data_IF_261248745508
#
_entry.id   IF_261248745508
#
_cell.length_a   1.000
_cell.length_b   1.000
_cell.length_c   1.000
_cell.angle_alpha   90.00
_cell.angle_beta   90.00
_cell.angle_gamma   90.00
#
_symmetry.space_group_name_H-M   'P 1'
#
loop_
_entity.id
_entity.type
_entity.pdbx_description
1 polymer ?
#
# COMPACT_ATOMS: atom_id res chain seq x y z
N UNK A 1 -54.53 26.50 3.23
CA UNK A 1 -54.17 27.22 4.68
C UNK A 1 -52.97 26.21 4.85
N UNK A 2 -51.49 26.69 4.55
CA UNK A 2 -50.68 27.92 5.13
C UNK A 2 -50.96 27.60 6.83
N UNK A 3 -49.15 27.09 7.46
CA UNK A 3 -48.04 28.21 7.59
C UNK A 3 -47.37 26.71 8.74
N UNK A 4 -45.94 26.62 7.92
CA UNK A 4 -44.44 26.96 8.36
C UNK A 4 -44.08 26.90 10.12
N UNK A 5 -43.00 26.51 10.86
CA UNK A 5 -41.97 27.17 10.39
C UNK A 5 -40.97 26.88 11.41
N UNK A 6 -39.54 26.40 10.17
CA UNK A 6 -38.36 26.55 11.20
C UNK A 6 -37.48 25.75 12.24
N UNK A 7 -36.28 25.05 11.87
CA UNK A 7 -35.59 24.11 12.90
C UNK A 7 -34.78 25.32 13.58
N UNK A 8 -33.32 24.55 14.23
CA UNK A 8 -31.94 24.69 13.26
C UNK A 8 -31.31 23.79 13.42
N UNK A 9 -30.27 23.59 12.72
CA UNK A 9 -29.04 22.82 12.66
C UNK A 9 -27.94 22.29 14.25
N UNK A 10 -27.47 21.57 13.82
CA UNK A 10 -25.56 21.37 14.29
C UNK A 10 -25.44 20.16 13.80
N UNK A 11 -24.44 19.64 12.78
CA UNK A 11 -23.22 20.18 12.37
C UNK A 11 -22.77 17.61 12.76
N UNK A 12 -22.86 17.41 11.66
CA UNK A 12 -21.41 16.91 10.55
C UNK A 12 -20.84 15.12 11.28
N UNK A 13 -20.41 14.66 10.23
CA UNK A 13 -19.69 13.43 9.68
C UNK A 13 -20.88 11.82 10.14
N UNK A 14 -20.35 10.96 9.25
CA UNK A 14 -19.60 11.02 7.60
C UNK A 14 -20.10 10.37 7.00
N UNK A 15 -20.35 10.81 5.31
CA UNK A 15 -20.71 10.54 4.14
C UNK A 15 -20.27 8.99 4.14
N UNK A 16 -21.36 7.68 3.62
CA UNK A 16 -21.35 6.71 3.12
C UNK A 16 -20.84 6.79 1.18
N UNK A 17 -19.96 6.96 1.20
CA UNK A 17 -19.43 6.69 -0.13
C UNK A 17 -20.24 5.44 -0.22
N UNK A 18 -21.06 5.40 -1.14
CA UNK A 18 -21.46 4.49 -2.01
C UNK A 18 -20.26 4.20 -2.88
N UNK A 19 -20.07 2.92 -2.97
CA UNK A 19 -19.08 2.41 -4.00
C UNK A 19 -19.65 2.72 -5.48
N UNK A 20 -19.75 3.39 -6.42
CA UNK A 20 -19.89 2.95 -7.59
C UNK A 20 -19.20 1.16 -8.02
N UNK A 21 -19.82 0.92 -8.99
CA UNK A 21 -19.25 -0.54 -9.31
C UNK A 21 -18.18 -0.15 -9.84
N UNK A 22 -16.56 0.12 -9.40
CA UNK A 22 -15.67 0.00 -10.38
C UNK A 22 -15.64 -0.96 -11.76
N UNK A 23 -16.02 -0.50 -12.70
CA UNK A 23 -15.87 -1.56 -13.96
C UNK A 23 -14.07 -1.70 -13.63
N UNK A 24 -13.66 -2.95 -13.74
CA UNK A 24 -12.12 -2.98 -12.84
C UNK A 24 -11.20 -2.73 -14.06
N UNK A 25 -11.43 -1.77 -15.04
CA UNK A 25 -10.13 -1.68 -16.40
C UNK A 25 -10.31 -0.17 -16.78
N UNK A 26 -11.17 0.99 -15.63
CA UNK A 26 -10.51 2.56 -15.84
C UNK A 26 -9.56 2.88 -15.02
N UNK A 27 -8.55 2.62 -15.01
CA UNK A 27 -7.11 2.45 -14.13
C UNK A 27 -6.45 3.98 -13.94
N UNK A 28 -7.87 5.27 -14.61
CA UNK A 28 -7.19 6.86 -13.93
C UNK A 28 -6.70 6.87 -12.85
N UNK A 29 -5.60 7.86 -12.40
CA UNK A 29 -5.09 7.33 -11.00
C UNK A 29 -4.96 6.48 -10.40
N UNK A 30 -4.80 5.16 -10.56
CA UNK A 30 -4.46 3.89 -10.04
C UNK A 30 -2.88 3.85 -9.79
N UNK A 31 -2.55 3.42 -8.82
CA UNK A 31 -0.96 3.70 -8.21
C UNK A 31 -0.63 2.12 -8.09
N UNK A 32 0.44 1.25 -8.15
CA UNK A 32 1.03 0.21 -8.44
C UNK A 32 2.20 0.02 -8.69
N UNK A 33 2.99 -1.19 -8.71
CA UNK A 33 4.46 -1.76 -9.27
C UNK A 33 4.03 -2.20 -10.64
N UNK A 34 4.74 -1.70 -11.38
CA UNK A 34 5.02 -2.29 -12.66
C UNK A 34 5.89 -3.78 -12.66
N UNK A 35 5.63 -4.32 -13.70
CA UNK A 35 6.12 -5.90 -14.25
C UNK A 35 5.99 -5.73 -15.04
N UNK A 36 6.65 -6.96 -16.02
CA UNK A 36 6.24 -7.92 -17.00
C UNK A 36 6.32 -6.72 -18.06
N UNK A 37 7.11 -5.88 -18.01
CA UNK A 37 7.98 -4.75 -19.12
C UNK A 37 7.97 -5.24 -20.33
N UNK A 38 6.97 -5.00 -21.85
CA UNK A 38 7.43 -5.40 -22.98
C UNK A 38 7.52 -4.11 -23.94
N UNK A 39 8.83 -3.81 -23.87
CA UNK A 39 9.12 -2.69 -25.18
C UNK A 39 8.43 -2.70 -26.28
N UNK A 40 8.70 -3.55 -27.17
CA UNK A 40 8.14 -3.97 -28.17
C UNK A 40 6.26 -3.52 -28.57
N UNK A 41 5.87 -4.16 -26.93
CA UNK A 41 4.21 -3.98 -27.33
C UNK A 41 4.07 -2.62 -26.84
N UNK A 42 4.94 -2.49 -26.22
CA UNK A 42 4.55 -0.90 -25.34
C UNK A 42 3.44 -1.13 -24.28
N UNK A 43 3.63 -2.26 -23.26
CA UNK A 43 3.01 -2.54 -22.47
C UNK A 43 3.33 -3.21 -21.23
N UNK A 44 2.82 -3.15 -20.00
CA UNK A 44 3.36 -3.67 -18.83
C UNK A 44 1.87 -4.59 -18.04
N UNK A 45 2.59 -4.64 -17.07
CA UNK A 45 1.03 -5.00 -16.24
C UNK A 45 1.27 -4.10 -14.95
N UNK A 46 0.55 -3.22 -14.41
CA UNK A 46 0.40 -2.64 -12.93
C UNK A 46 -0.28 -3.88 -12.17
N UNK A 47 0.27 -3.59 -11.13
CA UNK A 47 -0.01 -4.25 -9.67
C UNK A 47 -0.30 -3.29 -8.75
N UNK A 48 -1.57 -3.22 -8.78
CA UNK A 48 -2.59 -2.71 -7.34
C UNK A 48 -3.21 -3.10 -6.88
N UNK A 49 -3.39 -2.58 -5.32
CA UNK A 49 -4.38 -3.09 -4.58
C UNK A 49 -5.79 -3.02 -5.09
N UNK A 50 -6.34 -3.89 -4.83
CA UNK A 50 -7.77 -4.02 -5.56
C UNK A 50 -8.76 -4.60 -4.63
N UNK A 51 -9.97 -4.61 -4.77
CA UNK A 51 -11.33 -5.13 -3.77
C UNK A 51 -11.77 -6.69 -4.41
N UNK A 52 -12.05 -7.90 -3.66
CA UNK A 52 -12.59 -8.46 -4.39
C UNK A 52 -13.76 -8.90 -3.94
N UNK A 53 -14.40 -9.07 -5.04
CA UNK A 53 -15.89 -9.41 -4.97
C UNK A 53 -16.22 -10.96 -5.48
N UNK A 54 -16.85 -11.47 -4.56
CA UNK A 54 -16.87 -12.74 -3.96
C UNK A 54 -18.25 -13.37 -4.99
N UNK A 55 -18.89 -12.71 -5.51
CA UNK A 55 -19.81 -13.04 -6.01
C UNK A 55 -19.69 -13.17 -7.81
N UNK A 56 -18.80 -11.97 -7.88
CA UNK A 56 -18.24 -11.91 -9.95
C UNK A 56 -17.09 -12.61 -9.46
N UNK A 57 -16.59 -13.04 -8.97
CA UNK A 57 -15.01 -13.49 -8.11
C UNK A 57 -13.76 -12.43 -8.96
N UNK A 58 -14.39 -11.01 -9.28
CA UNK A 58 -13.51 -10.44 -10.13
C UNK A 58 -12.98 -9.17 -8.79
N UNK A 59 -11.54 -9.56 -9.09
CA UNK A 59 -10.50 -8.37 -7.75
C UNK A 59 -9.15 -8.99 -7.90
N UNK A 60 -8.47 -9.40 -9.30
CA UNK A 60 -7.30 -8.87 -9.99
C UNK A 60 -6.28 -7.98 -9.44
N UNK A 61 -5.33 -7.73 -9.08
CA UNK A 61 -4.86 -7.03 -8.22
C UNK A 61 -3.85 -6.75 -9.74
N UNK A 62 -3.35 -7.48 -10.92
CA UNK A 62 -2.85 -7.62 -12.01
C UNK A 62 -3.47 -6.76 -12.65
N UNK A 63 -3.22 -5.96 -13.89
CA UNK A 63 -4.24 -5.09 -15.21
C UNK A 63 -2.66 -4.62 -16.05
N UNK A 64 -3.47 -5.31 -17.16
CA UNK A 64 -2.36 -4.79 -18.54
C UNK A 64 -2.33 -3.40 -18.87
N UNK A 65 -1.34 -2.73 -19.03
CA UNK A 65 -1.80 -1.41 -19.10
C UNK A 65 -0.67 -1.07 -20.46
N UNK A 66 -1.24 -0.16 -21.16
CA UNK A 66 -0.07 0.20 -22.74
C UNK A 66 -0.32 1.68 -22.68
N UNK A 67 1.42 2.12 -23.66
CA UNK A 67 1.50 3.30 -23.91
C UNK A 67 1.79 3.44 -25.27
N UNK A 68 2.17 4.66 -25.60
CA UNK A 68 2.65 4.85 -26.84
C UNK A 68 3.50 5.86 -26.83
N UNK A 69 3.81 6.93 -28.14
CA UNK A 69 4.97 7.62 -28.42
C UNK A 69 4.31 9.40 -27.93
N UNK A 70 2.81 9.25 -27.54
CA UNK A 70 2.14 10.41 -26.82
C UNK A 70 2.12 10.22 -25.30
N UNK A 71 2.63 9.11 -24.98
CA UNK A 71 2.48 8.69 -23.55
C UNK A 71 3.60 9.18 -22.77
N UNK A 72 3.58 10.90 -21.71
CA UNK A 72 4.27 11.08 -21.06
C UNK A 72 4.93 9.83 -19.86
N UNK A 73 6.38 10.43 -19.78
CA UNK A 73 6.85 9.60 -18.71
C UNK A 73 7.26 10.56 -17.67
N UNK A 74 7.10 10.91 -16.47
CA UNK A 74 7.97 11.76 -15.52
C UNK A 74 8.15 11.11 -13.91
N UNK A 75 9.20 11.74 -13.56
CA UNK A 75 9.48 11.19 -12.22
C UNK A 75 9.89 12.80 -11.32
N UNK A 76 9.53 12.56 -10.25
CA UNK A 76 9.42 13.60 -8.77
C UNK A 76 10.14 13.23 -8.24
N UNK A 77 10.90 14.10 -7.47
CA UNK A 77 12.12 14.24 -6.74
C UNK A 77 12.13 15.67 -5.65
N UNK A 78 12.14 14.93 -4.37
CA UNK A 78 12.37 16.48 -3.80
C UNK A 78 13.54 17.34 -3.98
N UNK A 79 13.33 18.76 -3.82
CA UNK A 79 14.51 19.91 -3.85
C UNK A 79 14.98 20.15 -2.16
N UNK A 80 16.33 20.41 -1.90
CA UNK A 80 17.15 20.57 -1.19
C UNK A 80 16.29 22.24 -0.39
N UNK A 81 16.51 23.45 -1.62
CA UNK A 81 15.98 24.51 -1.45
C UNK A 81 15.35 25.07 -2.74
N UNK A 82 14.87 26.23 -2.21
CA UNK A 82 14.38 26.94 -3.43
C UNK A 82 15.50 27.74 -3.98
N UNK A 83 16.54 27.90 -3.76
CA UNK A 83 17.84 28.18 -4.47
C UNK A 83 18.11 26.98 -5.48
N UNK A 84 17.49 25.91 -5.52
CA UNK A 84 17.72 24.81 -6.74
C UNK A 84 16.51 25.27 -7.70
N UNK A 85 15.83 25.97 -7.89
CA UNK A 85 15.03 26.47 -8.59
C UNK A 85 15.72 27.03 -10.23
N UNK A 86 15.89 26.97 -10.98
CA UNK A 86 16.25 27.57 -11.50
C UNK A 86 15.77 29.32 -12.18
N UNK A 87 16.14 30.61 -12.52
CA UNK A 87 15.15 31.20 -12.68
C UNK A 87 13.68 31.12 -14.07
N UNK A 88 14.09 30.61 -15.05
CA UNK A 88 13.48 30.21 -16.44
C UNK A 88 12.66 28.91 -15.85
N UNK A 89 12.59 28.13 -14.61
CA UNK A 89 12.12 27.54 -14.72
C UNK A 89 10.21 27.62 -14.53
N UNK A 90 10.15 26.64 -15.17
CA UNK A 90 7.85 26.92 -14.86
C UNK A 90 7.59 26.34 -13.28
N UNK A 91 6.72 26.69 -12.30
CA UNK A 91 6.51 25.78 -11.22
C UNK A 91 4.68 26.01 -11.07
N UNK A 92 4.91 24.93 -10.67
CA UNK A 92 3.29 25.28 -10.12
C UNK A 92 3.36 24.98 -8.56
N UNK A 93 2.45 26.24 -7.91
CA UNK A 93 2.69 26.35 -6.47
C UNK A 93 1.27 25.83 -5.88
N UNK A 94 0.69 25.02 -5.56
CA UNK A 94 -0.12 24.76 -4.85
C UNK A 94 -0.28 25.32 -3.10
N UNK A 95 -1.41 25.88 -3.23
CA UNK A 95 -1.72 26.69 -1.97
C UNK A 95 -3.16 26.12 -1.20
N UNK A 96 -2.94 26.05 0.20
CA UNK A 96 -4.18 26.17 1.14
C UNK A 96 -4.85 27.29 0.75
N UNK A 97 -6.61 27.28 0.93
CA UNK A 97 -7.37 28.19 0.38
C UNK A 97 -7.37 30.10 1.28
N UNK A 98 -7.24 29.97 2.68
CA UNK A 98 -6.08 31.07 3.01
C UNK A 98 -5.06 31.58 2.38
N UNK A 99 -4.46 30.67 2.63
CA UNK A 99 -2.60 30.93 1.72
C UNK A 99 -3.34 31.61 0.14
N UNK A 100 -4.30 31.27 -0.45
CA UNK A 100 -4.47 31.33 -1.98
C UNK A 100 -5.49 32.68 -1.95
N UNK A 101 -6.03 33.03 -0.84
CA UNK A 101 -6.75 34.62 -0.83
C UNK A 101 -5.71 35.56 -0.62
N UNK A 102 -4.91 35.21 0.45
CA UNK A 102 -3.67 35.90 0.43
C UNK A 102 -2.66 36.92 -0.66
N UNK A 103 -2.25 35.45 -1.51
CA UNK A 103 -1.93 35.51 -2.96
C UNK A 103 -2.78 36.61 -3.73
N UNK A 104 -3.82 36.05 -3.99
CA UNK A 104 -4.66 37.26 -4.50
C UNK A 104 -5.06 38.70 -4.38
N UNK A 105 -4.32 38.80 -3.48
CA UNK A 105 -4.42 40.16 -2.42
C UNK A 105 -3.13 40.88 -2.45
N UNK A 106 -2.12 39.94 -2.95
CA UNK A 106 -0.86 40.71 -3.21
C UNK A 106 -0.13 40.44 -2.11
N UNK A 107 -0.19 39.58 -1.12
CA UNK A 107 0.37 39.28 0.71
C UNK A 107 1.36 38.16 0.25
N UNK A 108 2.16 38.46 1.39
CA UNK A 108 2.89 37.40 1.49
C UNK A 108 1.94 36.31 1.92
N UNK A 109 2.43 35.06 1.50
CA UNK A 109 2.09 33.51 1.66
C UNK A 109 2.77 33.00 1.93
N UNK A 110 2.18 31.22 2.14
CA UNK A 110 3.21 29.94 2.21
C UNK A 110 2.61 28.68 1.26
N UNK A 111 3.36 28.69 0.65
CA UNK A 111 2.81 26.94 -0.53
C UNK A 111 2.91 26.14 0.16
N UNK A 112 1.86 25.13 -0.14
CA UNK A 112 1.88 24.02 0.36
C UNK A 112 2.50 23.14 -0.26
N UNK A 113 3.01 23.15 -1.49
CA UNK A 113 3.70 22.47 -2.44
C UNK A 113 4.32 23.72 -3.44
N UNK A 114 5.70 23.26 -4.14
CA UNK A 114 6.21 24.38 -5.03
C UNK A 114 6.89 23.26 -5.93
N UNK A 115 6.14 22.57 -6.99
CA UNK A 115 6.23 21.66 -8.27
C UNK A 115 6.92 22.32 -9.44
N UNK A 116 8.38 22.59 -9.38
CA UNK A 116 9.28 22.81 -11.10
C UNK A 116 8.75 21.57 -11.78
N UNK A 117 8.25 22.03 -12.76
CA UNK A 117 7.20 21.30 -14.31
C UNK A 117 8.84 20.32 -14.95
N UNK A 118 8.41 19.46 -16.09
CA UNK A 118 9.44 19.11 -16.66
C UNK A 118 9.92 20.11 -17.53
N UNK A 119 11.21 20.17 -18.15
CA UNK A 119 11.87 21.41 -18.48
C UNK A 119 11.46 21.32 -20.18
N UNK A 120 10.65 22.38 -20.88
CA UNK A 120 9.89 22.91 -22.05
C UNK A 120 8.97 22.95 -21.91
N UNK A 121 8.35 22.93 -20.61
CA UNK A 121 6.57 23.37 -20.21
C UNK A 121 6.71 24.42 -20.25
N UNK A 122 5.77 24.84 -21.22
CA UNK A 122 5.45 26.64 -21.55
C UNK A 122 4.59 27.17 -20.58
N UNK A 123 5.27 27.84 -19.61
CA UNK A 123 4.49 28.63 -19.17
C UNK A 123 3.27 29.33 -19.04
N UNK A 124 2.07 28.96 -18.44
CA UNK A 124 0.46 30.12 -18.79
C UNK A 124 0.98 31.00 -17.15
N UNK A 125 1.30 31.87 -17.36
CA UNK A 125 1.49 32.85 -16.09
C UNK A 125 -0.22 32.98 -15.56
N UNK A 126 -0.73 32.58 -14.05
CA UNK A 126 -1.58 32.43 -13.65
C UNK A 126 -2.58 31.17 -12.97
N UNK A 127 -3.24 31.26 -12.75
CA UNK A 127 -4.15 30.21 -12.10
C UNK A 127 -4.57 29.37 -12.62
N UNK A 128 -3.90 28.22 -12.11
CA UNK A 128 -4.16 26.69 -12.82
C UNK A 128 -5.59 26.04 -12.73
N UNK A 129 -6.18 26.45 -11.81
CA UNK A 129 -7.53 26.25 -11.54
C UNK A 129 -8.94 26.97 -11.45
N UNK A 130 -9.74 26.83 -11.46
CA UNK A 130 -11.10 27.76 -10.97
C UNK A 130 -10.95 28.47 -9.67
N UNK A 131 -10.92 27.29 -8.81
CA UNK A 131 -11.04 28.04 -6.62
C UNK A 131 -8.83 29.03 -7.06
N UNK A 132 -8.64 29.08 -7.74
CA UNK A 132 -7.58 29.97 -7.41
C UNK A 132 -6.47 29.21 -6.81
N UNK A 133 -6.16 28.18 -6.32
CA UNK A 133 -5.68 27.35 -5.14
C UNK A 133 -4.43 26.68 -5.97
N UNK A 134 -4.28 27.21 -7.13
CA UNK A 134 -2.90 26.58 -7.83
C UNK A 134 -1.95 27.69 -8.75
N UNK A 135 -1.13 28.28 -8.63
CA UNK A 135 -0.72 28.91 -9.50
C UNK A 135 0.61 28.61 -10.31
N UNK A 136 0.42 28.40 -11.62
CA UNK A 136 1.56 28.50 -12.60
C UNK A 136 2.57 29.58 -12.79
N UNK A 137 3.49 29.70 -12.34
CA UNK A 137 4.78 30.68 -12.97
C UNK A 137 6.20 30.08 -12.77
N UNK A 138 7.03 31.92 -13.10
CA UNK A 138 8.38 31.19 -12.59
C UNK A 138 8.58 31.94 -10.96
N UNK A 139 9.68 31.59 -10.70
CA UNK A 139 10.06 32.23 -9.00
C UNK A 139 11.93 32.99 -9.51
N UNK A 140 11.63 33.74 -8.47
CA UNK A 140 12.83 34.19 -8.40
C UNK A 140 13.53 33.97 -6.97
N UNK A 141 14.33 32.66 -6.98
CA UNK A 141 14.93 32.39 -5.21
C UNK A 141 15.49 33.30 -4.68
N UNK A 142 15.08 33.47 -3.36
CA UNK A 142 15.52 34.84 -2.55
C UNK A 142 16.39 33.87 -1.22
N UNK A 143 16.01 32.59 -0.63
CA UNK A 143 16.85 31.73 -0.06
C UNK A 143 16.20 30.42 0.29
N UNK A 144 17.18 29.88 1.06
CA UNK A 144 16.78 27.90 0.91
C UNK A 144 14.97 27.89 1.30
N UNK A 145 14.32 28.46 1.86
CA UNK A 145 13.03 28.25 2.30
C UNK A 145 11.99 29.12 1.50
N UNK A 146 12.51 30.67 0.75
CA UNK A 146 11.57 32.19 0.23
C UNK A 146 12.10 32.21 -1.47
N UNK A 147 11.49 32.23 -2.15
CA UNK A 147 11.37 32.67 -2.86
C UNK A 147 9.73 34.31 -3.18
N UNK A 148 10.09 34.60 -4.58
CA UNK A 148 9.29 35.83 -5.03
C UNK A 148 8.78 35.57 -6.49
N UNK A 149 7.63 35.50 -6.45
CA UNK A 149 6.88 35.21 -7.61
C UNK A 149 6.56 37.00 -8.53
N UNK A 150 6.08 37.15 -9.73
CA UNK A 150 5.05 38.24 -9.95
C UNK A 150 3.87 37.64 -10.31
N UNK A 151 3.04 37.87 -10.17
CA UNK A 151 1.49 37.86 -10.33
C UNK A 151 0.28 39.54 -10.24
N UNK A 152 -0.26 39.03 -11.27
CA UNK A 152 -0.86 40.60 -11.68
C UNK A 152 0.11 41.65 -11.87
N UNK A 153 1.39 42.14 -12.26
CA UNK A 153 2.50 42.78 -12.19
C UNK A 153 2.62 43.08 -11.03
N UNK A 154 2.58 42.55 -9.72
CA UNK A 154 2.52 42.53 -8.25
C UNK A 154 4.22 41.68 -7.96
N UNK A 155 5.10 42.09 -7.45
CA UNK A 155 6.27 40.89 -6.65
C UNK A 155 5.05 40.60 -5.43
N UNK A 156 5.29 39.24 -5.10
CA UNK A 156 4.95 38.77 -3.71
C UNK A 156 5.98 37.93 -3.40
N UNK A 157 6.51 37.71 -2.46
CA UNK A 157 7.20 37.23 -1.51
C UNK A 157 6.59 35.92 -0.86
N UNK A 158 7.18 34.65 -1.18
CA UNK A 158 6.52 33.24 -0.43
C UNK A 158 7.73 32.64 0.04
N UNK A 159 6.96 31.53 1.09
CA UNK A 159 7.69 30.86 1.78
C UNK A 159 7.48 29.05 1.50
N UNK A 160 7.85 28.24 1.32
CA UNK A 160 7.86 27.09 1.60
C UNK A 160 8.87 26.06 2.43
N UNK A 161 8.28 25.59 2.80
CA UNK A 161 9.38 24.33 3.56
C UNK A 161 9.79 23.18 3.14
N UNK A 162 11.23 22.76 3.35
CA UNK A 162 11.84 22.05 2.28
C UNK A 162 11.53 20.73 1.64
N UNK A 163 10.66 20.24 2.46
CA UNK A 163 9.80 18.71 2.77
C UNK A 163 8.27 19.41 0.83
N UNK A 164 7.91 20.51 1.05
CA UNK A 164 7.17 20.99 -0.34
C UNK A 164 7.86 21.39 -1.83
N UNK A 165 8.95 20.83 -1.38
CA UNK A 165 9.95 21.89 -2.63
C UNK A 165 10.18 20.68 -3.62
N UNK A 166 9.65 20.34 -4.94
CA UNK A 166 9.58 19.39 -5.77
C UNK A 166 10.41 19.62 -6.88
N UNK A 167 11.21 18.76 -7.96
CA UNK A 167 11.12 19.14 -9.34
C UNK A 167 10.55 17.87 -9.88
N UNK A 168 9.54 18.05 -10.98
CA UNK A 168 9.68 16.67 -11.81
C UNK A 168 10.22 16.79 -13.19
N UNK A 169 10.76 15.61 -13.80
CA UNK A 169 11.35 15.47 -15.14
C UNK A 169 10.52 14.55 -15.27
N UNK A 170 11.44 14.72 -17.40
CA UNK A 170 11.07 13.49 -18.32
C UNK A 170 11.83 12.15 -17.48
N UNK A 171 11.07 11.35 -17.74
CA UNK A 171 11.69 9.46 -17.21
C UNK A 171 12.08 9.08 -18.87
N UNK A 172 13.05 8.39 -18.61
CA UNK A 172 13.36 7.82 -20.31
C UNK A 172 12.79 6.40 -20.08
N UNK A 173 11.45 6.12 -20.95
CA UNK A 173 10.60 4.65 -20.92
C UNK A 173 12.04 3.97 -21.03
N UNK A 174 12.55 4.11 -21.52
CA UNK A 174 13.70 2.79 -21.25
C UNK A 174 14.34 2.49 -19.91
N UNK A 175 14.40 2.87 -19.18
CA UNK A 175 15.01 3.00 -17.71
C UNK A 175 14.07 2.39 -16.83
N UNK A 176 12.55 2.15 -17.08
CA UNK A 176 11.61 1.76 -16.08
C UNK A 176 12.26 0.08 -15.97
N UNK A 177 11.96 -0.60 -14.65
CA UNK A 177 12.41 -1.59 -14.29
C UNK A 177 11.98 -2.84 -13.31
N UNK A 178 10.95 -3.43 -14.26
CA UNK A 178 10.34 -4.67 -13.59
C UNK A 178 10.66 -4.62 -12.00
N UNK A 179 9.56 -4.41 -11.42
CA UNK A 179 9.31 -4.57 -9.47
C UNK A 179 9.96 -3.32 -8.87
N UNK A 180 10.73 -3.18 -9.75
CA UNK A 180 11.38 -1.71 -9.60
C UNK A 180 11.42 -0.47 -9.26
N UNK A 181 9.77 -0.38 -10.03
CA UNK A 181 9.79 0.52 -10.44
C UNK A 181 8.03 0.79 -10.04
N UNK A 182 7.30 1.87 -9.64
CA UNK A 182 6.07 2.00 -9.02
C UNK A 182 5.74 3.42 -9.92
N UNK A 183 4.35 3.23 -9.92
CA UNK A 183 3.90 3.70 -10.97
C UNK A 183 2.64 4.58 -10.59
N UNK A 184 2.19 5.60 -10.51
CA UNK A 184 0.74 6.47 -10.72
C UNK A 184 0.23 6.75 -12.63
N UNK A 185 -0.85 5.85 -12.56
CA UNK A 185 -1.03 5.94 -14.03
C UNK A 185 -2.13 6.99 -14.34
N UNK A 186 -2.17 7.35 -15.51
CA UNK A 186 -3.54 8.30 -16.01
C UNK A 186 -3.55 8.03 -17.35
N UNK A 187 -4.72 8.20 -17.90
CA UNK A 187 -5.18 7.62 -19.17
C UNK A 187 -7.04 7.50 -19.56
N UNK A 188 -7.55 6.68 -20.50
CA UNK A 188 -8.56 6.16 -20.39
C UNK A 188 -8.53 4.90 -21.18
N UNK A 189 -9.81 4.05 -21.06
CA UNK A 189 -10.05 2.65 -21.44
C UNK A 189 -10.56 3.18 -23.06
N UNK A 190 -9.84 2.00 -23.91
CA UNK A 190 -10.13 2.71 -25.07
C UNK A 190 -11.20 1.19 -25.80
N UNK A 191 -12.22 1.72 -26.74
CA UNK A 191 -13.25 1.07 -27.42
C UNK A 191 -12.50 -0.53 -27.43
N UNK A 192 -10.93 -1.43 -27.92
CA UNK A 192 -10.81 -2.11 -27.93
C UNK A 192 -10.19 -2.98 -26.27
N UNK A 193 -10.98 -2.17 -25.28
CA UNK A 193 -10.88 -2.49 -23.57
C UNK A 193 -9.22 -2.53 -23.47
N UNK A 194 -8.70 -1.70 -24.22
CA UNK A 194 -7.17 -1.45 -23.19
C UNK A 194 -7.17 -0.14 -22.63
N UNK A 195 -6.28 -0.36 -21.64
CA UNK A 195 -5.87 1.03 -20.63
C UNK A 195 -5.17 1.68 -21.57
N UNK A 196 -4.96 2.61 -21.84
CA UNK A 196 -3.78 3.52 -22.61
C UNK A 196 -3.36 4.71 -21.78
N UNK A 197 -2.32 4.71 -21.51
CA UNK A 197 -1.68 5.84 -20.73
C UNK A 197 -1.46 6.94 -21.29
N UNK A 198 -1.79 8.08 -20.67
CA UNK A 198 -1.53 9.40 -21.34
C UNK A 198 -0.50 9.96 -20.39
N UNK A 199 -0.18 9.70 -19.50
CA UNK A 199 0.79 9.87 -18.29
C UNK A 199 1.22 8.57 -17.40
N UNK A 200 2.12 8.28 -17.15
CA UNK A 200 2.94 7.68 -16.04
C UNK A 200 3.87 8.38 -15.01
N UNK A 201 3.69 8.82 -13.50
CA UNK A 201 4.33 9.13 -12.57
C UNK A 201 5.00 7.90 -12.21
N UNK A 202 6.81 7.60 -12.36
CA UNK A 202 7.24 6.72 -12.26
C UNK A 202 8.56 7.22 -11.22
N UNK A 203 8.17 6.09 -9.89
CA UNK A 203 8.88 6.60 -8.90
C UNK A 203 9.84 5.30 -9.13
N UNK A 204 10.84 5.23 -9.15
CA UNK A 204 12.05 4.00 -9.07
C UNK A 204 11.64 3.64 -7.64
N UNK A 205 11.99 2.57 -7.35
CA UNK A 205 12.07 1.67 -5.72
C UNK A 205 13.59 1.51 -5.45
N UNK A 206 13.67 1.23 -4.32
CA UNK A 206 15.50 0.72 -3.66
C UNK A 206 15.10 -0.78 -4.54
N UNK A 207 16.49 -0.81 -4.74
CA UNK A 207 16.78 -2.62 -5.02
C UNK A 207 17.13 -3.11 -3.81
N UNK A 208 17.01 -3.95 -3.47
CA UNK A 208 16.52 -4.79 -1.81
C UNK A 208 18.30 -5.42 -2.64
N UNK A 209 18.57 -6.03 -3.44
CA UNK A 209 19.31 -6.78 -3.63
C UNK A 209 20.98 -5.90 -3.49
N UNK A 210 20.90 -4.97 -3.95
CA UNK A 210 21.64 -3.79 -3.00
C UNK A 210 22.50 -3.74 -1.62
N UNK A 211 21.37 -4.84 -0.64
CA UNK A 211 21.47 -4.55 1.15
C UNK A 211 21.37 -5.53 1.14
N UNK A 212 21.10 -6.77 0.48
CA UNK A 212 20.85 -8.16 0.84
C UNK A 212 22.33 -8.69 0.83
N UNK A 213 22.24 -9.26 1.91
CA UNK A 213 23.67 -10.73 1.80
C UNK A 213 23.18 -11.82 0.54
N UNK A 214 23.92 -11.73 -0.46
CA UNK A 214 23.31 -12.41 -1.48
C UNK A 214 23.20 -13.88 -1.04
N UNK A 215 24.26 -14.35 -0.04
CA UNK A 215 24.39 -15.80 0.67
C UNK A 215 23.69 -16.20 1.60
N UNK A 216 22.31 -15.71 1.41
CA UNK A 216 21.38 -15.54 2.57
C UNK A 216 20.03 -15.95 1.80
N UNK A 217 19.11 -16.80 2.72
CA UNK A 217 17.54 -16.84 1.79
C UNK A 217 17.18 -15.83 2.07
N UNK A 218 16.14 -15.28 1.05
CA UNK A 218 15.07 -14.30 1.29
C UNK A 218 13.44 -15.13 1.78
N UNK A 219 13.41 -14.51 2.71
CA UNK A 219 12.07 -14.45 3.43
C UNK A 219 10.91 -13.32 3.26
N UNK A 220 9.99 -14.02 2.69
CA UNK A 220 8.36 -12.84 3.00
C UNK A 220 7.30 -13.12 3.93
N UNK A 221 7.20 -12.50 4.65
CA UNK A 221 5.57 -12.10 5.53
C UNK A 221 4.90 -11.74 5.02
N UNK A 222 4.13 -12.22 4.76
CA UNK A 222 2.67 -12.33 4.46
C UNK A 222 1.41 -12.20 5.32
N UNK A 223 1.25 -11.18 6.42
CA UNK A 223 0.52 -11.50 7.67
C UNK A 223 -0.23 -9.89 7.95
N UNK A 224 -1.49 -10.92 9.07
CA UNK A 224 -1.95 -9.18 9.78
C UNK A 224 -1.28 -8.53 10.47
N UNK A 225 -2.24 -7.96 11.51
CA UNK A 225 -1.29 -6.91 12.76
C UNK A 225 -0.56 -7.96 13.42
N UNK A 226 -0.85 -9.10 13.84
CA UNK A 226 -0.04 -9.70 14.62
C UNK A 226 1.32 -10.03 13.60
N UNK A 227 1.52 -10.25 12.42
CA UNK A 227 2.71 -10.29 11.99
C UNK A 227 3.65 -8.95 12.03
N UNK A 228 2.73 -8.00 12.32
CA UNK A 228 3.51 -6.69 12.27
C UNK A 228 3.82 -6.38 14.18
N UNK A 229 2.90 -7.19 14.68
CA UNK A 229 3.36 -6.98 15.82
C UNK A 229 4.85 -7.92 16.44
N UNK A 230 5.22 -9.15 15.92
CA UNK A 230 6.34 -9.95 16.29
C UNK A 230 7.29 -9.42 15.07
N UNK A 231 7.26 -8.37 14.04
CA UNK A 231 7.87 -8.41 13.18
C UNK A 231 9.67 -8.00 13.63
N UNK A 232 9.74 -7.47 14.21
CA UNK A 232 10.91 -6.91 14.73
C UNK A 232 12.35 -7.91 15.65
N UNK A 233 11.20 -8.76 16.36
CA UNK A 233 11.51 -10.10 17.41
C UNK A 233 11.92 -10.94 16.17
N UNK A 234 11.12 -11.30 15.31
CA UNK A 234 11.69 -12.28 14.14
C UNK A 234 12.55 -12.02 12.96
N UNK A 235 12.73 -10.47 12.58
CA UNK A 235 13.78 -9.90 12.27
C UNK A 235 15.04 -9.99 13.11
N UNK A 236 15.40 -9.78 14.14
CA UNK A 236 16.22 -9.79 15.05
C UNK A 236 16.87 -11.08 15.47
N UNK A 237 15.48 -12.45 15.22
CA UNK A 237 16.11 -13.49 15.66
C UNK A 237 16.63 -14.15 14.42
N UNK A 238 16.49 -13.66 13.11
CA UNK A 238 16.98 -14.02 11.96
C UNK A 238 18.17 -13.37 11.25
N UNK A 239 18.82 -12.61 11.95
CA UNK A 239 19.59 -11.47 11.74
C UNK A 239 20.96 -12.38 11.54
N UNK A 240 21.60 -11.95 10.32
CA UNK A 240 22.47 -13.00 9.62
C UNK A 240 22.19 -14.14 9.16
N UNK A 241 21.16 -14.83 9.47
CA UNK A 241 20.61 -15.96 8.76
C UNK A 241 19.90 -15.99 7.64
N UNK A 242 18.84 -14.57 7.09
CA UNK A 242 18.08 -14.67 6.42
C UNK A 242 17.66 -12.88 5.99
N UNK A 243 17.45 -12.95 4.75
CA UNK A 243 17.09 -11.48 4.39
C UNK A 243 15.38 -11.50 4.70
N UNK A 244 15.02 -10.76 5.81
CA UNK A 244 13.85 -10.73 6.02
C UNK A 244 13.17 -9.37 5.88
N UNK A 245 11.75 -10.21 5.21
CA UNK A 245 10.67 -8.82 4.43
C UNK A 245 9.60 -9.02 5.22
N UNK A 246 8.57 -7.89 5.44
CA UNK A 246 7.38 -8.49 5.60
C UNK A 246 6.37 -7.54 4.58
N UNK A 247 5.23 -7.77 4.18
CA UNK A 247 4.37 -7.09 3.32
C UNK A 247 4.56 -5.63 4.07
N UNK A 248 3.77 -4.39 3.15
CA UNK A 248 3.48 -3.13 3.13
C UNK A 248 2.37 -3.29 3.96
N UNK A 249 1.98 -2.44 5.29
CA UNK A 249 0.74 -2.59 5.22
C UNK A 249 0.49 -4.05 6.03
N UNK A 250 -0.79 -4.16 6.62
CA UNK A 250 -1.83 -5.38 7.08
C UNK A 250 -2.22 -6.04 6.09
N UNK A 251 -2.35 -7.42 5.60
CA UNK A 251 -2.56 -8.86 4.80
C UNK A 251 -4.48 -8.37 5.33
N UNK A 252 -4.76 -7.88 6.59
CA UNK A 252 -6.66 -8.44 7.02
C UNK A 252 -7.37 -9.68 6.81
N UNK A 253 -8.15 -9.73 6.02
CA UNK A 253 -8.55 -10.75 6.11
C UNK A 253 -8.37 -11.60 4.57
N UNK A 254 -9.34 -12.86 4.65
CA UNK A 254 -8.61 -13.46 3.42
C UNK A 254 -9.00 -13.54 2.32
N UNK A 255 -10.47 -12.35 2.29
CA UNK A 255 -11.04 -11.88 1.16
C UNK A 255 -9.68 -11.05 0.46
N UNK A 256 -9.00 -9.69 1.40
CA UNK A 256 -7.76 -9.29 0.68
C UNK A 256 -6.77 -9.81 0.38
N UNK A 257 -6.76 -11.04 1.13
CA UNK A 257 -5.81 -12.13 0.44
C UNK A 257 -5.58 -12.55 -0.78
N UNK A 258 -7.18 -13.43 -1.22
CA UNK A 258 -7.28 -13.60 -2.25
C UNK A 258 -7.28 -12.37 -3.85
N UNK A 259 -7.46 -10.81 -2.92
CA UNK A 259 -6.96 -9.77 -3.89
C UNK A 259 -5.67 -9.60 -4.08
N UNK A 260 -5.08 -9.73 -3.19
CA UNK A 260 -3.74 -8.71 -3.37
C UNK A 260 -2.59 -9.60 -3.19
N UNK A 261 -2.84 -11.20 -2.81
CA UNK A 261 -1.64 -12.01 -2.86
C UNK A 261 -0.57 -11.98 -4.11
N UNK A 262 -0.99 -11.81 -5.32
CA UNK A 262 0.05 -12.12 -6.07
C UNK A 262 0.69 -10.40 -6.28
N UNK A 263 0.21 -9.41 -6.00
CA UNK A 263 1.11 -8.07 -5.88
C UNK A 263 1.60 -8.23 -4.57
N UNK A 264 1.57 -8.66 -3.55
CA UNK A 264 3.14 -8.93 -1.97
C UNK A 264 3.53 -10.10 -2.95
N UNK A 265 3.36 -11.25 -3.41
CA UNK A 265 4.81 -11.51 -4.18
C UNK A 265 5.92 -11.18 -4.92
N UNK A 266 4.88 -9.92 -5.54
CA UNK A 266 5.76 -9.12 -6.62
C UNK A 266 6.25 -9.73 -7.49
N UNK A 267 6.88 -9.85 -8.62
CA UNK A 267 7.74 -10.11 -9.89
C UNK A 267 8.72 -11.35 -9.52
N UNK A 268 8.68 -12.53 -8.59
CA UNK A 268 9.31 -13.69 -8.29
C UNK A 268 10.55 -13.96 -9.59
N UNK A 269 10.04 -13.52 -10.65
CA UNK A 269 10.54 -14.20 -11.98
C UNK A 269 11.85 -13.20 -11.91
N UNK A 270 11.81 -12.18 -11.65
CA UNK A 270 12.95 -11.28 -11.95
C UNK A 270 14.25 -11.87 -10.75
N UNK A 271 15.40 -11.99 -11.67
CA UNK A 271 16.97 -12.85 -11.10
C UNK A 271 17.24 -11.83 -9.59
N UNK A 272 17.11 -11.97 -8.42
CA UNK A 272 17.54 -12.23 -7.39
C UNK A 272 16.47 -11.24 -6.70
N UNK A 273 15.44 -11.41 -6.66
CA UNK A 273 14.37 -11.64 -6.16
C UNK A 273 12.87 -12.28 -5.80
N UNK A 274 13.64 -13.46 -5.98
CA UNK A 274 12.46 -15.03 -5.72
C UNK A 274 12.68 -14.54 -4.16
N UNK A 275 11.85 -15.94 -3.98
CA UNK A 275 11.29 -15.69 -2.32
C UNK A 275 12.03 -17.24 -2.22
N UNK A 276 12.73 -17.35 -1.20
CA UNK A 276 13.24 -19.50 -0.65
C UNK A 276 11.43 -19.60 0.63
N UNK A 277 11.02 -18.74 1.43
CA UNK A 277 10.18 -18.55 1.89
C UNK A 277 8.94 -17.87 2.04
N UNK A 278 7.51 -18.03 1.93
CA UNK A 278 6.35 -17.31 2.44
C UNK A 278 6.05 -17.81 3.54
N UNK A 279 5.91 -16.64 4.60
CA UNK A 279 5.11 -17.19 5.86
C UNK A 279 3.65 -16.34 5.78
N UNK A 280 2.57 -17.09 5.61
CA UNK A 280 1.36 -16.88 5.24
C UNK A 280 0.70 -16.58 6.76
N UNK A 281 0.01 -15.54 7.19
CA UNK A 281 -1.12 -15.75 8.10
C UNK A 281 -2.36 -14.77 7.83
N UNK A 282 -3.76 -15.43 8.36
CA UNK A 282 -5.03 -14.77 8.33
C UNK A 282 -6.14 -15.50 9.45
N UNK A 283 -6.90 -14.67 9.43
CA UNK A 283 -7.83 -15.32 10.29
C UNK A 283 -8.51 -14.33 11.72
N UNK A 284 -7.66 -13.67 12.40
CA UNK A 284 -8.23 -12.54 13.18
C UNK A 284 -9.21 -11.45 12.35
N UNK A 285 -8.99 -10.87 11.48
CA UNK A 285 -9.82 -10.61 10.84
C UNK A 285 -11.31 -10.79 10.00
N UNK A 286 -11.03 -12.49 9.80
CA UNK A 286 -12.01 -13.06 8.95
C UNK A 286 -13.29 -13.34 10.47
N UNK A 287 -12.27 -13.76 11.49
CA UNK A 287 -13.53 -14.17 12.87
C UNK A 287 -14.16 -12.59 13.47
N UNK A 288 -13.58 -11.66 12.88
CA UNK A 288 -14.21 -10.07 13.66
C UNK A 288 -15.60 -10.14 13.32
N UNK A 289 -16.61 -9.82 14.35
CA UNK A 289 -18.16 -9.77 14.30
C UNK A 289 -18.36 -7.86 13.75
N UNK A 290 -18.99 -8.52 12.58
CA UNK A 290 -19.91 -7.09 11.86
C UNK A 290 -21.21 -7.17 13.00
N UNK A 291 -22.06 -6.31 12.68
CA UNK A 291 -23.77 -6.10 13.13
C UNK A 291 -24.34 -6.95 13.21
N UNK A 292 -25.34 -7.55 14.27
CA UNK A 292 -25.70 -9.16 14.21
C UNK A 292 -24.80 -9.95 14.27
N UNK A 293 -23.98 -9.72 15.33
CA UNK A 293 -22.96 -10.84 15.05
C UNK A 293 -22.05 -12.00 14.16
N UNK A 294 -22.73 -10.96 12.87
CA UNK A 294 -21.64 -11.97 11.87
C UNK A 294 -20.94 -12.29 11.57
N UNK A 295 -19.56 -13.01 11.76
CA UNK A 295 -18.33 -13.40 11.08
C UNK A 295 -18.03 -12.21 10.00
N UNK A 296 -17.09 -11.63 9.85
CA UNK A 296 -16.50 -10.94 8.96
C UNK A 296 -16.37 -11.38 7.36
N UNK A 297 -16.06 -12.47 7.71
CA UNK A 297 -15.71 -13.61 6.96
C UNK A 297 -16.42 -15.48 7.15
N UNK A 298 -17.76 -15.74 6.70
CA UNK A 298 -17.56 -16.62 6.78
C UNK A 298 -17.19 -18.13 7.23
N UNK A 299 -17.12 -18.97 7.54
CA UNK A 299 -16.42 -20.38 7.40
C UNK A 299 -16.12 -20.96 6.14
N UNK A 300 -17.21 -20.77 5.63
CA UNK A 300 -17.22 -21.37 4.00
C UNK A 300 -16.61 -20.36 3.62
N UNK A 301 -16.50 -19.24 3.39
CA UNK A 301 -15.72 -18.15 2.39
C UNK A 301 -14.23 -18.43 2.64
N UNK A 302 -13.90 -18.29 4.14
CA UNK A 302 -12.65 -18.56 4.65
C UNK A 302 -12.10 -19.57 4.28
N UNK A 303 -13.08 -20.90 4.10
CA UNK A 303 -12.21 -22.07 3.36
C UNK A 303 -11.73 -21.69 2.09
N UNK A 304 -12.48 -21.26 1.20
CA UNK A 304 -12.74 -21.31 -0.51
C UNK A 304 -11.27 -20.43 -0.71
N UNK A 305 -11.40 -19.20 0.46
CA UNK A 305 -10.30 -18.32 0.28
C UNK A 305 -8.83 -18.64 0.55
N UNK A 306 -8.85 -19.42 1.84
CA UNK A 306 -7.75 -20.25 1.50
C UNK A 306 -7.13 -21.60 1.00
N UNK A 307 -7.83 -22.07 0.30
CA UNK A 307 -7.59 -22.49 -0.53
C UNK A 307 -7.14 -22.17 -2.25
N UNK A 308 -7.68 -20.99 -2.23
CA UNK A 308 -7.17 -20.09 -3.77
C UNK A 308 -5.87 -19.34 -2.94
N UNK A 309 -5.72 -18.83 -1.43
CA UNK A 309 -4.56 -18.48 -1.18
C UNK A 309 -3.37 -19.59 -1.35
N UNK A 310 -3.33 -20.89 -0.88
CA UNK A 310 -2.58 -21.65 -1.07
C UNK A 310 -2.41 -22.32 -2.35
N UNK A 311 -2.88 -22.68 -3.25
CA UNK A 311 -2.96 -22.89 -4.40
C UNK A 311 -1.61 -21.87 -4.57
N UNK A 312 -2.05 -20.54 -4.89
CA UNK A 312 -0.89 -18.98 -5.14
C UNK A 312 0.17 -19.26 -4.42
N UNK A 313 0.35 -19.64 -3.21
CA UNK A 313 1.46 -20.07 -2.32
C UNK A 313 2.34 -20.99 -3.58
N UNK A 314 1.37 -22.19 -3.42
CA UNK A 314 2.28 -23.64 -3.55
C UNK A 314 2.94 -23.38 -5.40
N UNK A 315 2.22 -22.54 -6.22
CA UNK A 315 2.72 -22.79 -7.32
C UNK A 315 3.74 -22.30 -7.49
N UNK A 316 4.53 -21.59 -7.17
CA UNK A 316 5.52 -20.80 -7.59
C UNK A 316 6.79 -21.38 -6.83
N UNK A 317 6.87 -22.45 -6.22
CA UNK A 317 7.69 -23.72 -5.47
C UNK A 317 8.64 -22.74 -4.54
N UNK A 318 8.30 -21.41 -3.99
CA UNK A 318 8.71 -21.38 -2.72
C UNK A 318 8.32 -22.27 -1.58
N UNK A 319 9.04 -22.46 -0.44
CA UNK A 319 9.11 -23.42 1.08
C UNK A 319 7.80 -22.42 1.53
N UNK A 320 6.48 -23.03 1.81
CA UNK A 320 5.00 -22.52 1.96
C UNK A 320 5.24 -22.39 3.87
N UNK A 321 5.07 -21.32 4.87
CA UNK A 321 4.33 -21.60 6.27
C UNK A 321 3.30 -21.06 6.34
N UNK A 322 2.21 -21.91 6.73
CA UNK A 322 0.98 -21.36 7.24
C UNK A 322 1.19 -21.14 8.92
N UNK A 323 1.38 -19.84 9.61
CA UNK A 323 1.03 -19.37 10.80
C UNK A 323 -0.62 -19.58 11.15
N UNK A 324 -1.05 -20.10 12.08
CA UNK A 324 -2.23 -20.74 12.73
C UNK A 324 -2.55 -19.45 13.33
N UNK A 325 -4.12 -18.92 13.30
CA UNK A 325 -4.74 -18.45 14.33
C UNK A 325 -4.33 -17.89 15.37
N UNK A 326 -3.92 -16.83 16.10
CA UNK A 326 -3.66 -16.80 17.09
C UNK A 326 -4.66 -17.04 18.41
N UNK A 327 -4.51 -17.51 19.87
CA UNK A 327 -6.11 -17.27 20.32
C UNK A 327 -6.83 -15.64 20.52
N UNK A 328 -8.32 -16.15 20.75
CA UNK A 328 -9.25 -14.30 20.96
C UNK A 328 -9.20 -14.80 22.89
N UNK A 329 -8.28 -14.10 23.52
CA UNK A 329 -8.22 -14.44 24.77
C UNK A 329 -9.79 -13.64 25.29
N UNK A 330 -10.22 -12.63 25.54
CA UNK A 330 -11.79 -12.46 25.51
C UNK A 330 -12.42 -11.77 25.00
N UNK A 331 -13.70 -11.40 25.15
CA UNK A 331 -14.44 -11.20 24.63
C UNK A 331 -14.54 -9.46 24.57
N UNK A 332 -14.39 -8.94 23.00
CA UNK A 332 -14.56 -7.82 22.98
C UNK A 332 -16.16 -6.99 22.25
N UNK A 333 -16.47 -6.35 22.63
CA UNK A 333 -17.94 -5.54 22.31
C UNK A 333 -17.69 -4.46 21.71
N UNK A 334 -16.94 -3.68 21.41
CA UNK A 334 -16.58 -2.46 21.00
C UNK A 334 -15.48 -2.22 20.11
N UNK A 335 -15.65 -1.32 19.02
CA UNK A 335 -14.25 -1.23 18.30
C UNK A 335 -14.20 -2.49 16.83
N UNK A 336 -12.83 -3.23 16.91
CA UNK A 336 -12.97 -4.62 16.45
C UNK A 336 -13.44 -5.57 17.41
N UNK A 337 -15.05 -6.01 17.41
CA UNK A 337 -15.60 -6.97 18.00
C UNK A 337 -14.99 -8.19 17.47
N UNK A 338 -14.79 -9.07 18.79
CA UNK A 338 -14.11 -10.53 18.56
C UNK A 338 -14.81 -11.29 20.00
N UNK A 339 -15.11 -12.60 19.66
CA UNK A 339 -15.92 -13.60 20.46
C UNK A 339 -14.78 -14.37 21.27
N UNK A 340 -14.16 -14.54 22.51
CA UNK A 340 -13.49 -15.81 23.29
C UNK A 340 -13.67 -16.73 22.56
N UNK A 341 -12.18 -17.18 21.96
CA UNK A 341 -12.01 -18.38 21.54
C UNK A 341 -12.37 -18.75 20.26
N UNK A 342 -12.87 -17.72 19.67
CA UNK A 342 -13.62 -17.71 17.86
C UNK A 342 -12.20 -18.77 17.08
N UNK A 343 -11.24 -18.44 17.43
CA UNK A 343 -9.73 -19.06 16.75
C UNK A 343 -10.10 -20.34 17.03
N UNK A 344 -10.79 -21.13 17.47
CA UNK A 344 -11.22 -22.30 18.15
C UNK A 344 -12.08 -23.06 16.38
N UNK A 345 -13.32 -21.99 15.99
CA UNK A 345 -13.77 -22.21 15.00
C UNK A 345 -12.99 -22.09 13.80
N UNK A 346 -12.33 -21.02 13.54
CA UNK A 346 -11.29 -20.85 11.93
C UNK A 346 -10.33 -21.96 11.96
N UNK A 347 -9.66 -22.11 13.14
CA UNK A 347 -8.23 -23.00 13.12
C UNK A 347 -8.24 -24.14 12.30
N UNK A 348 -9.49 -25.22 12.65
CA UNK A 348 -9.91 -26.47 12.19
C UNK A 348 -10.07 -26.57 10.79
N UNK A 349 -11.29 -25.23 10.06
CA UNK A 349 -11.36 -25.27 8.72
C UNK A 349 -9.64 -25.28 8.02
N UNK A 350 -8.93 -24.25 8.40
CA UNK A 350 -7.64 -24.09 8.16
C UNK A 350 -6.60 -25.34 7.93
N UNK A 351 -6.73 -26.14 9.05
CA UNK A 351 -5.91 -27.48 9.18
C UNK A 351 -6.87 -28.64 7.98
N UNK A 352 -8.48 -28.72 8.05
CA UNK A 352 -8.87 -29.52 6.99
C UNK A 352 -8.40 -28.90 5.60
N UNK A 353 -8.55 -27.71 5.22
CA UNK A 353 -7.74 -27.28 3.93
C UNK A 353 -6.30 -27.55 3.66
N UNK A 354 -5.60 -27.75 4.75
CA UNK A 354 -4.01 -28.00 4.71
C UNK A 354 -3.60 -29.30 4.70
N UNK A 355 -4.69 -30.13 4.35
CA UNK A 355 -4.54 -31.72 4.18
C UNK A 355 -4.55 -31.67 2.79
N UNK A 356 -5.16 -30.57 2.08
CA UNK A 356 -4.87 -30.78 -0.12
C UNK A 356 -3.50 -29.92 0.09
N UNK A 357 -2.34 -29.85 0.90
CA UNK A 357 -1.43 -29.06 0.87
C UNK A 357 -0.46 -29.58 1.67
N UNK A 358 0.08 -30.99 1.42
CA UNK A 358 1.40 -31.39 2.05
C UNK A 358 2.63 -31.28 2.21
N UNK A 359 2.67 -29.95 1.46
CA UNK A 359 4.36 -29.36 1.47
C UNK A 359 4.32 -27.76 2.33
N UNK A 360 3.04 -27.40 2.80
CA UNK A 360 2.83 -26.62 3.64
C UNK A 360 3.48 -27.05 5.35
N UNK A 361 4.23 -26.11 5.97
CA UNK A 361 4.50 -25.97 6.90
C UNK A 361 3.79 -25.00 7.83
N UNK A 362 3.00 -26.14 9.26
CA UNK A 362 2.86 -26.00 10.26
C UNK A 362 3.63 -24.82 11.25
N UNK A 363 3.38 -23.74 11.46
CA UNK A 363 3.92 -22.95 12.72
C UNK A 363 2.97 -22.44 13.77
N UNK A 364 1.97 -23.39 14.33
CA UNK A 364 1.04 -23.40 15.35
C UNK A 364 1.15 -22.39 16.62
N UNK A 365 1.03 -21.48 16.23
CA UNK A 365 1.27 -20.33 17.16
C UNK A 365 -0.04 -20.23 17.76
N UNK A 366 -1.22 -20.93 17.31
CA UNK A 366 -2.27 -21.05 18.54
C UNK A 366 -2.02 -21.51 19.73
N UNK A 367 -1.13 -22.93 19.22
CA UNK A 367 -1.14 -24.13 20.48
C UNK A 367 0.12 -23.27 21.02
N UNK A 368 1.22 -22.75 20.56
CA UNK A 368 2.47 -21.87 21.12
C UNK A 368 1.45 -21.36 22.29
N UNK A 369 0.61 -20.14 22.07
CA UNK A 369 0.44 -19.18 22.77
C UNK A 369 -0.39 -20.02 24.28
N UNK A 370 -1.58 -20.75 23.64
CA UNK A 370 -2.00 -21.33 24.63
C UNK A 370 -1.35 -22.23 26.33
N UNK A 371 -0.02 -22.81 25.44
CA UNK A 371 0.85 -23.68 26.10
C UNK A 371 1.77 -23.42 26.63
N UNK A 372 2.04 -21.82 26.82
CA UNK A 372 3.24 -21.12 27.03
C UNK A 372 2.89 -20.23 28.36
N UNK A 373 3.76 -20.03 29.55
CA UNK A 373 3.20 -19.35 30.49
C UNK A 373 3.24 -17.36 30.32
N UNK A 374 4.07 -17.12 29.80
CA UNK A 374 4.51 -16.04 28.87
C UNK A 374 3.07 -14.91 28.76
N UNK A 375 1.91 -15.59 28.24
CA UNK A 375 0.92 -15.25 27.64
C UNK A 375 -0.19 -14.70 29.00
N UNK A 376 0.16 -15.62 30.15
CA UNK A 376 -0.72 -15.80 30.99
C UNK A 376 -1.51 -14.40 31.76
N UNK A 377 -0.76 -13.45 31.78
CA UNK A 377 -1.24 -11.87 31.72
C UNK A 377 -2.25 -11.84 30.73
N UNK A 378 -1.75 -11.61 29.67
CA UNK A 378 -2.35 -11.22 27.99
C UNK A 378 -3.70 -11.78 28.01
N UNK A 379 -3.96 -13.39 28.61
CA UNK A 379 -5.25 -14.30 28.38
C UNK A 379 -6.06 -13.85 29.49
N UNK A 380 -5.80 -12.76 30.08
CA UNK A 380 -6.81 -12.57 31.03
C UNK A 380 -7.64 -11.08 30.79
N UNK A 381 -7.30 -10.51 29.07
CA UNK A 381 -7.44 -9.48 28.20
C UNK A 381 -8.23 -9.52 27.34
N UNK A 382 -8.83 -8.76 26.78
CA UNK A 382 -9.88 -8.64 24.89
C UNK A 382 -9.44 -7.96 23.76
N UNK A 383 -7.25 -7.76 24.15
CA UNK A 383 -6.92 -7.60 22.86
C UNK A 383 -6.01 -8.46 22.29
N UNK A 384 -6.09 -8.79 20.97
CA UNK A 384 -5.72 -9.80 20.74
C UNK A 384 -3.96 -9.69 20.40
N UNK A 385 -3.41 -8.42 20.58
CA UNK A 385 -2.33 -8.17 20.29
C UNK A 385 -1.53 -8.19 21.43
N UNK A 386 -0.10 -8.58 21.29
CA UNK A 386 0.91 -8.83 22.39
C UNK A 386 1.71 -7.70 22.71
N UNK A 387 2.78 -7.60 24.38
CA UNK A 387 3.39 -7.17 24.30
C UNK A 387 4.69 -7.44 24.59
N UNK A 388 5.67 -7.04 24.15
CA UNK A 388 7.16 -6.45 25.22
C UNK A 388 7.70 -8.42 25.04
N UNK A 389 7.56 -9.19 25.81
CA UNK A 389 7.94 -10.38 26.11
C UNK A 389 7.43 -11.62 24.97
N UNK A 390 6.34 -11.41 24.93
CA UNK A 390 5.40 -12.03 24.57
C UNK A 390 5.43 -12.07 23.04
N UNK A 391 5.53 -10.85 22.22
CA UNK A 391 6.39 -10.17 20.83
C UNK A 391 6.99 -11.04 20.34
N UNK A 392 8.26 -10.93 21.50
CA UNK A 392 9.32 -11.53 21.33
C UNK A 392 9.51 -13.16 21.22
N UNK A 393 8.48 -13.42 22.21
CA UNK A 393 8.41 -15.01 21.82
C UNK A 393 7.64 -15.64 20.69
N UNK A 394 6.52 -14.81 20.40
CA UNK A 394 5.72 -15.09 19.03
C UNK A 394 6.99 -15.09 17.56
N UNK A 395 8.00 -13.53 17.40
CA UNK A 395 8.83 -13.83 16.50
C UNK A 395 9.79 -15.11 16.62
N UNK A 396 10.08 -15.36 18.13
CA UNK A 396 11.40 -16.45 17.96
C UNK A 396 10.41 -17.58 17.67
N UNK A 397 9.53 -18.04 17.98
CA UNK A 397 8.74 -19.45 17.19
C UNK A 397 8.23 -19.22 15.81
N UNK A 398 8.39 -18.06 15.21
CA UNK A 398 8.00 -17.63 13.74
C UNK A 398 9.86 -17.71 13.34
N UNK A 399 10.48 -17.15 13.63
CA UNK A 399 12.19 -17.64 13.40
C UNK A 399 12.55 -18.74 13.69
N UNK A 400 12.29 -19.66 14.48
CA UNK A 400 12.57 -21.19 14.27
C UNK A 400 12.10 -21.93 13.28
N UNK A 401 10.57 -21.85 13.27
CA UNK A 401 9.68 -22.33 11.76
C UNK A 401 10.45 -22.52 10.46
N UNK A 402 10.65 -20.92 10.16
CA UNK A 402 11.46 -20.28 9.19
C UNK A 402 12.84 -21.02 9.38
N UNK A 403 13.57 -21.16 10.21
CA UNK A 403 15.17 -22.05 10.13
C UNK A 403 14.74 -23.04 9.89
N UNK A 404 13.93 -24.03 10.24
CA UNK A 404 13.68 -25.41 10.49
C UNK A 404 13.58 -26.27 8.80
N UNK A 405 12.75 -25.21 8.30
CA UNK A 405 12.40 -25.31 6.68
C UNK A 405 13.70 -24.92 5.63
N UNK A 406 14.16 -23.69 6.57
CA UNK A 406 15.52 -23.81 5.31
C UNK A 406 16.68 -24.69 5.65
N UNK A 407 16.82 -25.30 6.31
CA UNK A 407 17.92 -26.55 6.87
C UNK A 407 17.74 -27.28 5.79
N UNK A 408 18.91 -27.56 5.45
CA UNK A 408 19.17 -28.83 3.98
C UNK A 408 19.41 -30.23 4.94
#
# INVERSE_FOLDING_TARGET
MFIKHLGPAIILSCLLASPLAWSQRNLNGAYGIINGIDQAAQSCFLLTSTGYDPQTQEGTCRYQIFWNDKTTFTSTKTLAAMTDIKPDDVVLIDLAADQAALAQEGKPFQAARVIVQPAGTKAVVGWANSAKTRLMTTVTPLAATRGEITLDERKIAFRALPLALQRTELFPVAELKNSLTQVRVFGALQADGRFLCSLMQVTPLPDPRLTDDPNLPRVLVVGDSISMNYHEAAKQALAGKANYYRINGNSGDTNRGVANFVLWLGDTSVKGLHWDVVVINHGLHDLRLLDGDVHQVSLEQYRKNLETIFTMAVSKGFKVIWCTTTPVPGTRTTGSRRRKDDDKLYNPVAAEVLQKFPTITVCDLNAFVRASSVFDQWRLGVDVHFKDEERTALGQKVAETILSVLKK
#
